data_IF_232874566451
#
_entry.id   IF_232874566451
#
_cell.length_a   1.000
_cell.length_b   1.000
_cell.length_c   1.000
_cell.angle_alpha   90.00
_cell.angle_beta   90.00
_cell.angle_gamma   90.00
#
_symmetry.space_group_name_H-M   'P 1'
#
loop_
_entity.id
_entity.type
_entity.pdbx_description
1 polymer ?
#
# COMPACT_ATOMS: atom_id res chain seq x y z
N UNK A 1 -29.06 -12.18 -23.51
CA UNK A 1 -28.04 -12.73 -24.04
C UNK A 1 -26.62 -11.49 -23.05
N UNK A 2 -26.62 -11.18 -21.64
CA UNK A 2 -25.51 -10.46 -21.78
C UNK A 2 -24.37 -10.85 -21.35
N UNK A 3 -24.09 -9.71 -21.80
CA UNK A 3 -21.98 -10.75 -22.28
C UNK A 3 -21.58 -10.00 -20.70
N UNK A 4 -20.70 -10.85 -19.98
CA UNK A 4 -20.16 -11.10 -19.08
C UNK A 4 -18.92 -9.96 -19.60
N UNK A 5 -18.78 -9.21 -19.42
CA UNK A 5 -17.67 -9.15 -19.76
C UNK A 5 -16.58 -9.30 -18.66
N UNK A 6 -15.40 -10.15 -18.95
CA UNK A 6 -14.75 -10.93 -18.18
C UNK A 6 -13.33 -9.56 -17.85
N UNK A 7 -14.12 -9.20 -16.89
CA UNK A 7 -13.11 -8.27 -15.73
C UNK A 7 -11.25 -9.12 -16.37
N UNK A 8 -10.94 -8.30 -17.20
CA UNK A 8 -9.27 -8.80 -17.60
C UNK A 8 -8.46 -8.57 -16.27
N UNK A 9 -8.25 -9.92 -16.06
CA UNK A 9 -7.53 -9.83 -14.91
C UNK A 9 -6.05 -8.95 -15.24
N UNK A 10 -5.47 -7.44 -14.17
CA UNK A 10 -4.80 -7.07 -14.56
C UNK A 10 -3.23 -7.86 -14.75
N UNK A 11 -2.94 -8.34 -16.02
CA UNK A 11 -1.42 -9.15 -15.85
C UNK A 11 -0.77 -8.57 -14.73
N UNK A 12 0.11 -9.13 -13.72
CA UNK A 12 0.97 -9.01 -13.27
C UNK A 12 2.28 -8.52 -13.37
N UNK A 13 2.80 -7.42 -12.57
CA UNK A 13 4.15 -7.08 -13.22
C UNK A 13 5.60 -8.34 -13.32
N UNK A 14 6.07 -8.06 -14.44
CA UNK A 14 7.23 -9.24 -14.24
C UNK A 14 8.28 -9.23 -13.67
N UNK A 15 8.23 -8.49 -12.14
CA UNK A 15 9.10 -8.15 -11.19
C UNK A 15 8.20 -8.88 -10.21
N UNK A 16 7.32 -8.88 -10.16
CA UNK A 16 6.24 -9.23 -8.54
C UNK A 16 6.35 -10.64 -9.19
N UNK A 17 5.85 -11.00 -9.90
CA UNK A 17 5.58 -12.59 -11.14
C UNK A 17 6.49 -13.42 -10.61
N UNK A 18 7.93 -12.53 -10.43
CA UNK A 18 8.86 -13.21 -10.76
C UNK A 18 9.62 -13.81 -9.15
N UNK A 19 9.28 -13.17 -8.01
CA UNK A 19 9.51 -13.01 -6.36
C UNK A 19 9.64 -14.86 -6.25
N UNK A 20 11.14 -14.80 -5.30
CA UNK A 20 10.64 -16.50 -5.06
C UNK A 20 9.72 -16.82 -4.01
N UNK A 21 9.13 -18.11 -4.17
CA UNK A 21 8.07 -17.97 -3.16
C UNK A 21 8.89 -18.91 -2.34
N UNK A 22 9.19 -19.31 -0.83
CA UNK A 22 9.54 -20.28 0.23
C UNK A 22 8.32 -20.56 0.91
N UNK A 23 8.53 -22.17 1.18
CA UNK A 23 7.57 -22.82 1.91
C UNK A 23 7.73 -22.84 3.52
N UNK A 24 9.34 -22.40 3.64
CA UNK A 24 9.44 -22.70 4.85
C UNK A 24 9.75 -21.69 5.62
N UNK A 25 9.13 -21.41 6.94
CA UNK A 25 9.02 -20.02 7.50
C UNK A 25 10.29 -19.56 7.99
N UNK A 26 11.39 -20.66 8.36
CA UNK A 26 12.81 -20.56 8.90
C UNK A 26 13.44 -19.68 7.53
N UNK A 27 12.99 -19.99 6.12
CA UNK A 27 13.69 -18.70 5.14
C UNK A 27 13.56 -17.60 5.43
N UNK A 28 12.69 -16.99 6.11
CA UNK A 28 12.07 -15.77 6.14
C UNK A 28 13.27 -15.07 6.75
N UNK A 29 14.43 -15.41 7.47
CA UNK A 29 15.66 -14.96 7.77
C UNK A 29 16.61 -14.84 7.05
N UNK A 30 16.88 -15.48 5.78
CA UNK A 30 18.03 -16.01 4.68
C UNK A 30 17.66 -14.40 3.59
N UNK A 31 18.27 -13.90 3.93
CA UNK A 31 18.42 -12.23 3.26
C UNK A 31 18.91 -12.98 1.40
N UNK A 32 19.35 -13.70 0.74
CA UNK A 32 19.35 -14.21 -0.63
C UNK A 32 17.86 -14.70 -1.13
N UNK A 33 16.89 -14.76 -0.50
CA UNK A 33 15.44 -14.59 -0.87
C UNK A 33 14.79 -13.32 -0.72
N UNK A 34 15.47 -12.37 -0.78
CA UNK A 34 14.95 -10.64 -1.23
C UNK A 34 15.85 -10.40 -2.29
N UNK A 35 14.81 -9.61 -3.06
CA UNK A 35 15.19 -8.83 -4.17
C UNK A 35 15.25 -7.40 -4.20
N UNK A 36 16.16 -6.59 -4.21
CA UNK A 36 15.91 -5.25 -4.51
C UNK A 36 14.78 -4.46 -5.24
N UNK A 37 14.38 -3.70 -5.25
CA UNK A 37 12.84 -3.06 -6.20
C UNK A 37 14.21 -2.65 -7.01
N UNK A 38 13.27 -2.91 -8.50
CA UNK A 38 13.45 -2.31 -9.67
C UNK A 38 14.13 -1.00 -9.63
N UNK A 39 15.18 -0.84 -10.73
CA UNK A 39 15.32 0.60 -10.89
C UNK A 39 14.21 1.67 -11.60
N UNK A 40 13.75 2.81 -10.65
CA UNK A 40 12.49 3.82 -11.47
C UNK A 40 11.20 3.16 -10.74
N UNK A 41 11.35 2.69 -9.59
CA UNK A 41 10.24 2.30 -8.83
C UNK A 41 10.23 3.22 -7.51
N UNK A 42 9.27 3.29 -7.11
CA UNK A 42 9.00 3.92 -5.90
C UNK A 42 8.25 3.51 -5.12
N UNK A 43 8.64 4.52 -3.59
CA UNK A 43 7.96 3.94 -2.68
C UNK A 43 6.47 4.90 -1.78
N UNK A 44 5.27 4.99 -1.88
CA UNK A 44 4.27 5.49 -1.37
C UNK A 44 4.39 4.94 0.48
N UNK A 45 4.54 5.71 0.93
CA UNK A 45 4.37 5.60 2.47
C UNK A 45 3.56 6.42 3.55
N UNK A 46 2.63 5.98 4.11
CA UNK A 46 2.09 6.55 5.07
C UNK A 46 1.89 6.60 6.44
N UNK A 47 1.74 7.66 7.59
CA UNK A 47 1.81 6.91 8.83
C UNK A 47 0.65 7.99 9.56
N UNK A 48 0.19 7.65 10.72
CA UNK A 48 -0.67 8.47 11.45
C UNK A 48 0.16 9.25 12.46
N UNK A 49 -0.02 10.70 12.42
CA UNK A 49 0.23 11.45 13.47
C UNK A 49 -0.48 11.41 14.88
N UNK A 50 0.69 11.24 15.85
CA UNK A 50 0.11 10.40 17.11
C UNK A 50 -0.94 9.45 17.01
N UNK A 51 -0.72 8.24 16.98
CA UNK A 51 -1.28 7.29 16.92
C UNK A 51 -1.24 6.75 18.37
N UNK A 52 -0.38 6.74 19.02
CA UNK A 52 -0.62 5.82 20.27
C UNK A 52 -1.52 6.88 20.99
N UNK A 53 -1.94 8.00 21.36
CA UNK A 53 -2.82 8.59 21.63
C UNK A 53 -4.04 8.52 21.48
N UNK A 54 -4.37 8.47 20.19
CA UNK A 54 -5.12 8.00 19.60
C UNK A 54 -6.01 6.89 20.14
N UNK A 55 -4.85 5.29 20.25
CA UNK A 55 -4.97 4.42 20.53
C UNK A 55 -5.21 4.39 22.12
N UNK A 56 -4.83 4.84 22.95
CA UNK A 56 -5.23 5.24 24.18
C UNK A 56 -6.62 5.39 24.43
N UNK A 57 -7.24 6.32 23.57
CA UNK A 57 -8.59 6.98 23.73
C UNK A 57 -8.96 5.59 23.00
N UNK A 58 -9.04 4.36 23.09
CA UNK A 58 -9.56 3.71 22.44
C UNK A 58 -10.08 3.70 20.92
N UNK A 59 -8.94 4.37 20.11
CA UNK A 59 -9.43 4.58 18.74
C UNK A 59 -8.98 3.81 17.69
N UNK A 60 -8.29 2.53 18.38
CA UNK A 60 -7.55 1.53 17.56
C UNK A 60 -8.00 1.30 15.89
N UNK A 61 -9.33 0.96 16.51
CA UNK A 61 -10.16 0.04 15.14
C UNK A 61 -9.73 1.39 13.93
N UNK A 62 -9.97 2.28 14.27
CA UNK A 62 -10.03 4.02 13.27
C UNK A 62 -8.95 4.08 12.78
N UNK A 63 -7.74 4.07 13.61
CA UNK A 63 -5.95 3.89 13.30
C UNK A 63 -5.79 2.71 12.57
N UNK A 64 -6.49 1.96 12.14
CA UNK A 64 -5.99 0.66 11.72
C UNK A 64 -6.55 0.93 10.02
N UNK A 65 -7.93 1.06 10.45
CA UNK A 65 -8.52 1.46 8.83
C UNK A 65 -8.27 2.36 8.33
N UNK A 66 -7.41 3.78 8.90
CA UNK A 66 -6.76 4.70 7.70
C UNK A 66 -5.20 4.41 7.34
N UNK A 67 -4.56 3.00 8.47
CA UNK A 67 -3.18 2.72 7.63
C UNK A 67 -3.60 1.82 6.54
N UNK A 68 -4.78 0.98 6.72
CA UNK A 68 -5.29 0.04 5.37
C UNK A 68 -5.94 0.90 4.45
N UNK A 69 -6.74 2.13 4.70
CA UNK A 69 -6.84 2.76 3.56
C UNK A 69 -6.20 3.39 2.76
N UNK A 70 -4.79 3.17 2.92
CA UNK A 70 -3.38 3.84 2.29
C UNK A 70 -3.33 2.89 1.24
N UNK A 71 -3.11 1.33 1.65
CA UNK A 71 -3.01 0.66 0.54
C UNK A 71 -4.32 0.14 -0.29
N UNK A 72 -5.74 0.43 0.10
CA UNK A 72 -6.86 -0.07 -1.02
C UNK A 72 -6.72 1.05 -1.84
N UNK A 73 -6.43 2.45 -1.26
CA UNK A 73 -6.40 3.36 -2.22
C UNK A 73 -5.60 3.61 -3.37
N UNK A 74 -4.19 3.08 -3.05
CA UNK A 74 -2.87 2.58 -4.24
C UNK A 74 -3.87 1.79 -5.43
N UNK A 75 -3.69 0.44 -4.03
CA UNK A 75 -4.01 -1.18 -5.28
C UNK A 75 -5.31 -0.66 -6.33
N UNK A 76 -6.09 0.26 -5.92
CA UNK A 76 -7.31 0.85 -6.64
C UNK A 76 -6.96 1.42 -7.37
N UNK A 77 -6.63 2.60 -7.23
CA UNK A 77 -6.03 3.53 -8.33
C UNK A 77 -4.86 3.26 -9.38
N UNK A 78 -4.18 2.58 -9.00
CA UNK A 78 -3.05 1.41 -10.04
C UNK A 78 -4.04 0.77 -10.55
N UNK A 79 -5.08 0.23 -10.28
CA UNK A 79 -5.88 -0.90 -11.16
C UNK A 79 -5.04 -2.52 -10.73
N UNK A 80 -4.23 -2.64 -9.69
CA UNK A 80 -3.08 -3.33 -9.18
C UNK A 80 -3.65 -4.18 -7.84
N UNK A 81 -3.76 -5.42 -7.89
CA UNK A 81 -3.64 -6.31 -6.58
C UNK A 81 -2.45 -7.39 -6.28
N UNK A 82 -1.69 -6.69 -6.94
CA UNK A 82 -0.06 -7.67 -6.89
C UNK A 82 1.06 -6.69 -6.47
N UNK A 83 0.81 -5.59 -6.63
CA UNK A 83 1.96 -4.14 -5.93
C UNK A 83 2.14 -5.11 -4.22
N UNK A 84 3.57 -5.05 -4.16
CA UNK A 84 4.26 -5.06 -2.65
C UNK A 84 3.91 -4.42 -1.68
N UNK A 85 3.22 -4.73 -0.37
CA UNK A 85 3.05 -3.61 0.19
C UNK A 85 3.47 -4.32 2.16
N UNK A 86 3.59 -3.24 2.81
CA UNK A 86 3.35 -3.29 4.48
C UNK A 86 2.50 -2.25 5.32
N UNK A 87 2.04 -3.34 6.02
CA UNK A 87 0.57 -2.60 6.75
C UNK A 87 1.65 -2.88 8.11
N UNK A 88 1.66 -1.50 8.72
CA UNK A 88 2.27 -1.12 10.20
C UNK A 88 0.82 -1.42 11.19
N UNK A 89 0.23 -1.30 11.16
CA UNK A 89 -1.12 -0.48 11.96
C UNK A 89 -1.80 0.56 11.35
N UNK A 90 -0.96 1.65 12.02
CA UNK A 90 -1.29 3.06 12.32
C UNK A 90 -0.74 3.59 10.75
N UNK A 91 0.23 3.10 9.95
CA UNK A 91 0.62 3.09 8.83
C UNK A 91 0.89 2.24 7.86
N UNK A 92 1.58 2.54 6.36
CA UNK A 92 0.82 1.69 5.21
C UNK A 92 2.91 2.14 4.40
N UNK A 93 3.08 0.95 3.70
CA UNK A 93 3.98 1.19 2.63
C UNK A 93 3.92 0.49 1.38
N UNK A 94 4.15 0.94 0.15
CA UNK A 94 3.67 0.27 -0.62
C UNK A 94 4.61 0.30 -2.20
N UNK A 95 5.19 -0.65 -2.77
CA UNK A 95 6.05 0.14 -3.91
C UNK A 95 5.60 -0.36 -5.12
N UNK A 96 5.46 0.82 -6.18
CA UNK A 96 5.14 0.60 -7.21
C UNK A 96 5.99 1.38 -8.56
N UNK A 97 5.89 1.03 -9.16
CA UNK A 97 6.68 1.33 -10.99
C UNK A 97 6.32 2.66 -11.18
N UNK A 98 7.68 3.73 -11.45
CA UNK A 98 7.75 5.06 -11.09
C UNK A 98 6.88 5.80 -12.67
N UNK A 99 6.14 4.89 -13.26
CA UNK A 99 5.34 5.48 -14.45
C UNK A 99 3.85 5.67 -14.09
N UNK A 100 3.64 5.30 -12.48
CA UNK A 100 2.42 5.53 -11.92
C UNK A 100 2.71 7.02 -10.76
N UNK A 101 4.00 7.25 -10.38
CA UNK A 101 3.89 8.60 -9.71
C UNK A 101 2.48 9.61 -9.24
N UNK A 102 2.18 9.98 -10.79
CA UNK A 102 1.05 10.88 -10.45
C UNK A 102 0.06 10.36 -10.08
N UNK A 103 -0.89 9.50 -10.64
CA UNK A 103 -1.69 8.35 -9.69
C UNK A 103 -1.38 7.75 -8.33
N UNK A 104 -0.26 7.96 -8.00
CA UNK A 104 0.44 7.33 -6.61
C UNK A 104 0.07 8.69 -5.73
N UNK A 105 0.45 9.88 -5.85
CA UNK A 105 0.46 11.56 -5.35
C UNK A 105 -1.06 11.52 -5.14
N UNK A 106 -2.19 11.46 -6.18
CA UNK A 106 -3.41 11.94 -5.98
C UNK A 106 -4.24 11.28 -5.13
N UNK A 107 -3.84 9.65 -5.07
CA UNK A 107 -4.53 8.67 -4.29
C UNK A 107 -4.25 9.01 -2.56
N UNK A 108 -2.90 9.17 -3.04
CA UNK A 108 -2.57 9.94 -1.33
C UNK A 108 -3.10 10.74 -0.96
N UNK A 109 -3.20 11.68 -1.57
CA UNK A 109 -4.10 13.30 -1.14
C UNK A 109 -5.44 13.18 -1.18
N UNK A 110 -5.69 12.22 -1.82
CA UNK A 110 -7.42 12.45 -1.56
C UNK A 110 -7.64 11.03 -0.17
N UNK A 111 -6.49 10.48 0.07
CA UNK A 111 -6.60 9.66 1.08
C UNK A 111 -6.62 10.39 2.62
N UNK A 112 -5.39 11.31 2.47
CA UNK A 112 -5.21 11.85 3.67
C UNK A 112 -6.47 13.22 3.86
N UNK A 113 -7.02 13.47 3.03
CA UNK A 113 -7.90 13.76 3.06
C UNK A 113 -9.03 13.26 3.76
N UNK A 114 -9.33 12.15 3.19
CA UNK A 114 -11.15 11.29 3.80
C UNK A 114 -10.40 10.67 5.11
N UNK A 115 -9.10 10.62 5.87
CA UNK A 115 -8.68 10.17 6.91
C UNK A 115 -8.98 11.78 7.78
N UNK A 116 -8.63 12.70 7.25
CA UNK A 116 -8.96 14.20 7.93
C UNK A 116 -10.49 14.48 8.11
N UNK A 117 -11.04 14.05 7.16
CA UNK A 117 -12.58 14.87 6.73
C UNK A 117 -13.63 13.80 7.61
N UNK A 118 -13.33 12.27 7.65
CA UNK A 118 -14.18 11.74 7.80
C UNK A 118 -13.66 10.69 9.54
N UNK A 119 -12.42 10.57 9.67
CA UNK A 119 -11.89 10.14 10.98
C UNK A 119 -10.99 10.99 11.71
N UNK A 120 -11.31 12.29 12.10
CA UNK A 120 -10.46 13.24 12.45
C UNK A 120 -9.22 12.90 13.03
N UNK A 121 -8.58 12.54 12.07
CA UNK A 121 -6.91 12.01 12.04
C UNK A 121 -6.18 12.82 11.44
N UNK A 122 -4.71 12.69 11.70
CA UNK A 122 -3.86 13.46 10.52
C UNK A 122 -3.11 12.38 9.96
N UNK A 123 -3.31 12.16 8.69
CA UNK A 123 -1.95 11.23 7.63
C UNK A 123 -1.28 11.84 7.15
N UNK A 124 0.06 11.25 7.62
CA UNK A 124 1.26 12.34 6.70
C UNK A 124 1.48 11.29 5.57
N UNK A 125 1.63 11.29 4.38
CA UNK A 125 2.08 10.70 3.45
C UNK A 125 3.31 11.14 2.39
N UNK A 126 4.29 10.11 2.04
CA UNK A 126 5.56 10.39 1.38
C UNK A 126 5.61 9.86 -0.26
N UNK A 127 6.31 10.26 -1.04
CA UNK A 127 6.49 9.27 -2.13
C UNK A 127 8.29 9.28 -1.83
N UNK A 128 9.20 8.06 -1.96
CA UNK A 128 10.21 8.02 -1.82
C UNK A 128 10.67 7.21 -3.46
N UNK A 129 11.35 8.10 -3.76
CA UNK A 129 11.99 7.57 -5.25
C UNK A 129 13.02 6.08 -5.32
#
# INVERSE_FOLDING_TARGET
MLSMAMETAVASDPFVASLPVFAKFESVADIDNYRPLPDGWALATADIVGSTKAIEAGRYKTVNMAGASVISALLNALGRQDLPFVFGGDGALVAFPGSALEIARNALAAVQRWVADELGLTLRAAIVP
#
